data_IF_014980127214
#
_entry.id   IF_014980127214
#
_cell.length_a   1.000
_cell.length_b   1.000
_cell.length_c   1.000
_cell.angle_alpha   90.00
_cell.angle_beta   90.00
_cell.angle_gamma   90.00
#
_symmetry.space_group_name_H-M   'P 1'
#
loop_
_entity.id
_entity.type
_entity.pdbx_description
1 polymer ?
#
# COMPACT_ATOMS: atom_id res chain seq x y z
N UNK A 1 0.45 15.21 1.58
CA UNK A 1 1.02 14.25 0.72
C UNK A 1 0.25 13.26 0.12
N UNK A 2 0.50 12.63 -1.06
CA UNK A 2 -0.24 11.83 -2.29
C UNK A 2 1.43 11.16 -2.33
N UNK A 3 0.95 9.69 -2.66
CA UNK A 3 1.89 8.77 -3.47
C UNK A 3 2.93 8.52 -2.53
N UNK A 4 3.12 8.42 -1.07
CA UNK A 4 4.32 8.87 -0.08
C UNK A 4 3.87 7.08 0.57
N UNK A 5 2.97 6.61 0.34
CA UNK A 5 2.81 4.84 1.09
C UNK A 5 2.19 3.58 0.16
N UNK A 6 2.35 2.68 -0.09
CA UNK A 6 1.54 1.41 -0.70
C UNK A 6 1.17 0.64 0.61
N UNK A 7 -0.10 -0.51 0.23
CA UNK A 7 -0.47 -0.89 0.85
C UNK A 7 -1.03 -2.11 0.78
N UNK A 8 0.20 -3.57 0.59
CA UNK A 8 -0.14 -4.78 -0.09
C UNK A 8 -1.17 -5.43 1.04
N UNK A 9 -1.92 -6.41 0.55
CA UNK A 9 -2.67 -7.15 0.77
C UNK A 9 -2.02 -8.07 2.16
N UNK A 10 -3.34 -8.06 2.71
CA UNK A 10 -2.87 -8.69 4.04
C UNK A 10 -2.01 -10.19 3.70
N UNK A 11 -0.75 -10.60 4.67
CA UNK A 11 -0.15 -11.81 4.51
C UNK A 11 -1.32 -12.58 5.74
N UNK A 12 -1.40 -14.01 5.05
CA UNK A 12 -2.65 -14.82 5.78
C UNK A 12 -1.47 -16.06 5.87
N UNK A 13 -1.19 -16.47 7.13
CA UNK A 13 -0.71 -17.17 7.85
C UNK A 13 -0.99 -18.79 7.30
N UNK A 14 -2.60 -18.63 7.62
CA UNK A 14 -2.81 -20.15 7.62
C UNK A 14 -3.38 -20.88 5.92
N UNK A 15 -3.08 -19.96 4.91
CA UNK A 15 -3.38 -20.36 3.41
C UNK A 15 -3.25 -20.00 2.50
N UNK A 16 -1.54 -19.43 2.65
CA UNK A 16 -0.91 -18.92 2.06
C UNK A 16 0.86 -19.73 2.21
N UNK A 17 1.11 -20.90 1.81
CA UNK A 17 1.97 -21.27 1.52
C UNK A 17 2.91 -20.94 0.45
N UNK A 18 2.55 -20.78 -0.52
CA UNK A 18 2.17 -20.20 -1.91
C UNK A 18 2.94 -18.84 -2.43
N UNK A 19 2.55 -17.93 -0.72
CA UNK A 19 3.03 -16.35 -0.95
C UNK A 19 4.82 -16.40 -1.33
N UNK A 20 4.70 -16.09 -2.67
CA UNK A 20 5.80 -15.70 -3.51
C UNK A 20 5.70 -13.86 -3.44
N UNK A 21 5.45 -13.48 -2.94
CA UNK A 21 5.10 -12.03 -3.55
C UNK A 21 6.69 -11.70 -3.62
N UNK A 22 7.75 -11.52 -2.17
CA UNK A 22 9.18 -11.43 -2.48
C UNK A 22 9.63 -12.22 -2.72
N UNK A 23 9.23 -13.52 -3.22
CA UNK A 23 10.08 -14.23 -3.74
C UNK A 23 10.92 -13.77 -5.16
N UNK A 24 11.29 -15.17 -5.68
CA UNK A 24 12.50 -14.21 -7.84
C UNK A 24 10.51 -14.45 -8.43
N UNK A 25 10.56 -13.02 -9.68
CA UNK A 25 9.26 -12.68 -10.31
C UNK A 25 8.19 -12.69 -9.20
N UNK A 26 8.17 -12.13 -7.61
CA UNK A 26 7.15 -12.07 -7.10
C UNK A 26 7.01 -10.44 -7.44
N UNK A 27 6.12 -10.14 -7.36
CA UNK A 27 5.12 -8.81 -7.69
C UNK A 27 5.66 -7.39 -6.73
N UNK A 28 5.19 -7.64 -5.48
CA UNK A 28 5.93 -7.01 -4.21
C UNK A 28 7.48 -6.73 -4.60
N UNK A 29 8.36 -7.80 -5.29
CA UNK A 29 9.78 -7.88 -5.26
C UNK A 29 10.07 -6.85 -6.10
N UNK A 30 9.39 -7.44 -7.12
CA UNK A 30 9.74 -6.18 -8.78
C UNK A 30 9.22 -5.02 -8.61
N UNK A 31 7.92 -4.59 -7.79
CA UNK A 31 7.48 -3.05 -7.16
C UNK A 31 8.70 -2.56 -6.68
N UNK A 32 9.51 -3.10 -5.79
CA UNK A 32 10.22 -2.67 -4.64
C UNK A 32 11.68 -2.22 -5.70
N UNK A 33 12.00 -3.59 -6.70
CA UNK A 33 13.79 -3.22 -7.22
C UNK A 33 12.74 -1.90 -8.42
N UNK A 34 11.64 -1.56 -8.82
CA UNK A 34 11.50 -0.38 -9.71
C UNK A 34 11.48 0.89 -8.80
N UNK A 35 11.01 0.64 -7.57
CA UNK A 35 11.27 1.78 -6.77
C UNK A 35 12.51 2.00 -5.97
N UNK A 36 13.34 1.48 -5.99
CA UNK A 36 14.57 1.42 -5.82
C UNK A 36 15.86 2.10 -6.86
N UNK A 37 15.16 2.10 -7.93
CA UNK A 37 15.94 2.38 -9.24
C UNK A 37 15.52 3.96 -9.46
N UNK A 38 14.21 4.22 -8.60
CA UNK A 38 13.54 5.56 -9.30
C UNK A 38 13.59 7.00 -8.90
N UNK A 39 14.02 7.70 -9.48
CA UNK A 39 14.92 8.73 -9.16
C UNK A 39 13.75 9.81 -8.33
N UNK A 40 12.54 9.94 -9.05
CA UNK A 40 11.75 10.15 -7.68
C UNK A 40 10.93 8.89 -6.96
N UNK A 41 10.59 8.52 -5.90
CA UNK A 41 9.84 7.69 -5.58
C UNK A 41 8.78 7.84 -5.41
N UNK A 42 8.01 9.53 -5.10
CA UNK A 42 6.07 9.83 -5.25
C UNK A 42 5.98 9.97 -6.56
N UNK A 43 6.68 10.20 -7.34
CA UNK A 43 6.48 9.84 -8.90
C UNK A 43 5.70 8.14 -9.36
N UNK A 44 6.99 7.67 -9.27
CA UNK A 44 6.58 6.08 -9.24
C UNK A 44 5.76 5.63 -8.40
N UNK A 45 5.67 5.78 -7.26
CA UNK A 45 4.19 5.62 -6.33
C UNK A 45 3.06 5.92 -7.27
N UNK A 46 2.78 6.93 -7.22
CA UNK A 46 1.80 7.54 -8.65
C UNK A 46 1.63 6.78 -9.63
N UNK A 47 2.47 6.08 -10.87
CA UNK A 47 2.23 5.77 -11.79
C UNK A 47 2.04 4.40 -11.99
N UNK A 48 2.86 3.70 -10.60
CA UNK A 48 2.74 2.46 -10.25
C UNK A 48 1.89 1.97 -8.65
N UNK A 49 0.71 2.20 -9.06
CA UNK A 49 -0.45 1.87 -7.54
C UNK A 49 -0.19 0.37 -7.43
N UNK A 50 0.00 0.34 -6.31
CA UNK A 50 0.32 -1.06 -5.44
C UNK A 50 -0.43 -1.40 -4.37
N UNK A 51 -0.97 -2.63 -4.81
CA UNK A 51 -2.26 -3.05 -3.25
C UNK A 51 -3.55 -2.44 -3.41
N UNK A 52 -3.57 -2.30 -2.12
CA UNK A 52 -5.17 -1.87 -1.69
C UNK A 52 -5.27 -0.23 -2.13
N UNK A 53 -6.52 0.26 -2.21
CA UNK A 53 -7.03 1.67 -2.73
C UNK A 53 -6.80 2.35 -1.13
N UNK A 54 -6.90 3.49 -1.66
CA UNK A 54 -6.68 4.26 -0.06
C UNK A 54 -8.22 4.45 0.30
N UNK A 55 -7.65 4.43 1.88
CA UNK A 55 -9.88 4.55 2.65
C UNK A 55 -9.94 6.24 2.02
N UNK A 56 -11.39 5.85 1.52
CA UNK A 56 -11.65 7.14 1.26
C UNK A 56 -13.51 7.59 2.25
N UNK A 57 -13.89 8.87 2.27
CA UNK A 57 -15.25 8.72 2.51
C UNK A 57 -16.42 8.04 2.06
N UNK A 58 -15.98 7.38 1.00
CA UNK A 58 -16.92 5.85 0.16
C UNK A 58 -17.01 4.94 0.77
N UNK A 59 -15.86 4.33 2.17
CA UNK A 59 -15.84 3.34 2.18
C UNK A 59 -16.93 2.79 3.73
N UNK A 60 -17.39 1.69 3.61
CA UNK A 60 -18.49 1.27 4.54
C UNK A 60 -18.52 1.49 5.85
N UNK A 61 -16.84 1.60 6.12
CA UNK A 61 -16.50 1.52 7.66
C UNK A 61 -15.99 3.02 8.10
N UNK A 62 -16.18 3.99 7.20
CA UNK A 62 -15.78 5.48 7.02
C UNK A 62 -16.27 6.09 8.30
N UNK A 63 -17.32 5.55 9.29
CA UNK A 63 -17.50 5.94 10.90
C UNK A 63 -16.08 5.98 11.64
N UNK A 64 -15.84 4.73 11.76
CA UNK A 64 -14.53 3.88 12.35
C UNK A 64 -13.32 5.06 11.69
N UNK A 65 -13.30 5.21 10.62
CA UNK A 65 -11.58 5.45 10.21
C UNK A 65 -11.76 7.16 10.17
N UNK A 66 -13.03 7.45 9.88
CA UNK A 66 -12.77 9.28 10.59
C UNK A 66 -12.40 9.63 11.99
N UNK A 67 -12.46 8.39 12.80
CA UNK A 67 -12.21 9.00 14.31
C UNK A 67 -10.57 9.01 14.13
N UNK A 68 -9.99 7.55 13.58
CA UNK A 68 -8.91 7.77 13.71
C UNK A 68 -7.96 9.09 12.95
N UNK A 69 -8.52 9.38 11.62
CA UNK A 69 -7.93 10.25 10.70
C UNK A 69 -7.89 11.68 11.67
N UNK A 70 -9.01 11.76 12.21
CA UNK A 70 -9.50 13.22 12.94
C UNK A 70 -8.27 13.30 14.32
N UNK A 71 -7.99 12.03 14.69
CA UNK A 71 -7.25 11.91 15.94
C UNK A 71 -5.76 12.26 15.54
N UNK A 72 -5.48 11.98 14.27
CA UNK A 72 -3.93 11.91 14.33
C UNK A 72 -3.66 12.99 13.27
N UNK A 73 -4.49 14.14 12.84
CA UNK A 73 -4.10 15.32 11.69
C UNK A 73 -4.08 16.32 12.85
N UNK A 74 -4.16 16.09 14.20
CA UNK A 74 -4.70 17.55 15.02
C UNK A 74 -3.06 17.61 15.71
N UNK A 75 -1.82 16.84 15.28
CA UNK A 75 -0.59 17.52 15.51
C UNK A 75 0.26 18.06 14.29
#
# INVERSE_FOLDING_TARGET
MAHTAIFPTEYKVVDRFDDCSLGPDGELRLYLEGLADADDVTSYVKEHPFGQPAITATHSDWNFYSKIITRFQKD
#
